data_IF_971867016113
#
_entry.id   IF_971867016113
#
_cell.length_a   1.000
_cell.length_b   1.000
_cell.length_c   1.000
_cell.angle_alpha   90.00
_cell.angle_beta   90.00
_cell.angle_gamma   90.00
#
_symmetry.space_group_name_H-M   'P 1'
#
loop_
_entity.id
_entity.type
_entity.pdbx_description
1 polymer ?
#
# COMPACT_ATOMS: atom_id res chain seq x y z
N UNK A 1 -11.39 13.34 -4.20
CA UNK A 1 -12.67 12.57 -3.22
C UNK A 1 -13.62 13.49 -2.14
N UNK A 2 -14.53 13.28 -1.62
CA UNK A 2 -15.52 13.82 -1.13
C UNK A 2 -16.49 13.19 0.03
N UNK A 3 -16.01 13.33 1.13
CA UNK A 3 -17.09 12.58 2.01
C UNK A 3 -18.30 13.16 1.97
N UNK A 4 -19.59 12.97 3.24
CA UNK A 4 -20.83 12.96 3.11
C UNK A 4 -21.02 14.26 3.40
N UNK A 5 -20.12 14.98 3.89
CA UNK A 5 -20.40 16.65 4.05
C UNK A 5 -20.29 17.49 2.91
N UNK A 6 -19.74 17.05 1.53
CA UNK A 6 -19.25 17.55 0.63
C UNK A 6 -17.56 18.19 1.12
N UNK A 7 -17.27 17.76 1.93
CA UNK A 7 -16.10 18.39 1.74
C UNK A 7 -14.57 17.20 1.24
N UNK A 8 -13.51 17.75 0.40
CA UNK A 8 -12.59 17.14 0.37
C UNK A 8 -11.86 16.51 1.24
N UNK A 9 -11.92 15.23 1.26
CA UNK A 9 -10.99 14.51 2.58
C UNK A 9 -9.65 14.27 1.88
N UNK A 10 -9.01 14.08 0.84
CA UNK A 10 -8.05 13.25 0.06
C UNK A 10 -7.08 14.88 -0.98
N UNK A 11 -8.49 15.75 -1.88
CA UNK A 11 -7.60 16.46 -2.68
C UNK A 11 -6.74 17.57 -2.12
N UNK A 12 -7.01 17.98 -1.18
CA UNK A 12 -5.97 18.61 -0.57
C UNK A 12 -4.59 18.33 -0.52
N UNK A 13 -4.76 16.83 0.05
CA UNK A 13 -3.30 16.30 0.71
C UNK A 13 -2.83 15.70 -0.05
N UNK A 14 -3.60 14.78 -1.62
CA UNK A 14 -2.98 14.07 -2.12
C UNK A 14 -2.65 14.82 -3.48
N UNK A 15 -1.12 14.62 -4.06
CA UNK A 15 -1.42 14.63 -5.74
C UNK A 15 -1.95 14.03 -6.98
N UNK A 16 -2.40 12.79 -6.53
CA UNK A 16 -3.15 11.57 -6.65
C UNK A 16 -3.46 10.67 -6.70
N UNK A 17 -4.93 10.43 -6.22
CA UNK A 17 -5.83 9.24 -5.44
C UNK A 17 -6.31 8.65 -6.85
N UNK A 18 -6.08 7.31 -6.64
CA UNK A 18 -6.33 6.10 -7.68
C UNK A 18 -8.11 5.61 -7.19
N UNK A 19 -8.23 4.24 -8.06
CA UNK A 19 -9.69 4.14 -7.78
C UNK A 19 -9.55 3.36 -6.63
N UNK A 20 -10.59 3.18 -5.60
CA UNK A 20 -10.90 1.91 -4.79
C UNK A 20 -10.64 0.60 -5.57
N UNK A 21 -10.09 -0.08 -5.00
CA UNK A 21 -10.41 -1.77 -5.47
C UNK A 21 -10.84 -2.34 -4.85
N UNK A 22 -11.14 -3.98 -4.78
CA UNK A 22 -12.34 -4.85 -4.38
C UNK A 22 -12.43 -4.88 -3.02
N UNK A 23 -10.80 -4.04 -2.39
CA UNK A 23 -10.42 -4.69 -0.91
C UNK A 23 -11.32 -3.65 -0.25
N UNK A 24 -11.31 -2.14 -0.77
CA UNK A 24 -11.94 -1.08 -0.28
C UNK A 24 -10.53 -0.02 0.18
N UNK A 25 -9.59 -0.60 -0.83
CA UNK A 25 -8.42 0.47 -0.49
C UNK A 25 -8.15 1.37 -1.79
N UNK A 26 -7.62 2.57 -1.88
CA UNK A 26 -6.80 3.24 -3.01
C UNK A 26 -5.54 3.77 -3.34
N UNK A 27 -4.57 3.33 -3.85
CA UNK A 27 -3.37 3.78 -4.08
C UNK A 27 -3.47 5.82 -4.04
N UNK A 28 -2.37 5.98 -3.09
CA UNK A 28 -2.44 7.96 -3.06
C UNK A 28 -0.83 7.81 -3.15
N UNK A 29 -0.59 9.13 -4.11
CA UNK A 29 0.33 9.90 -4.56
C UNK A 29 0.80 11.34 -3.79
N UNK A 30 2.02 11.00 -3.18
CA UNK A 30 2.13 12.44 -2.81
C UNK A 30 3.55 12.71 -2.61
N UNK A 31 4.16 13.83 -3.10
CA UNK A 31 5.85 14.15 -2.79
C UNK A 31 6.59 13.19 -3.32
N UNK A 32 6.06 11.99 -4.29
CA UNK A 32 7.11 10.75 -4.87
C UNK A 32 7.09 9.90 -3.87
N UNK A 33 6.14 9.57 -3.21
CA UNK A 33 5.72 8.72 -2.42
C UNK A 33 4.49 8.06 -2.12
N UNK A 34 3.86 6.89 -1.91
CA UNK A 34 2.83 6.06 -1.84
C UNK A 34 2.22 5.77 -0.85
N UNK A 35 0.67 5.78 -0.64
CA UNK A 35 0.78 5.56 0.29
C UNK A 35 -0.92 4.70 0.11
N UNK A 36 -1.46 4.42 1.07
CA UNK A 36 -2.92 3.78 0.26
C UNK A 36 -3.78 4.38 1.88
N UNK A 37 -5.12 4.59 1.28
CA UNK A 37 -6.14 5.12 1.92
C UNK A 37 -7.58 4.13 2.08
N UNK A 38 -7.96 3.98 3.34
CA UNK A 38 -9.46 3.49 2.88
C UNK A 38 -10.46 4.14 2.29
N UNK A 39 -11.80 3.78 2.24
CA UNK A 39 -13.19 4.28 2.40
C UNK A 39 -13.61 5.26 2.98
N UNK A 40 -13.10 5.80 4.16
CA UNK A 40 -13.24 6.61 5.06
C UNK A 40 -12.19 7.55 4.65
N UNK A 41 -11.52 7.61 3.57
CA UNK A 41 -10.24 8.50 3.70
C UNK A 41 -8.85 8.73 4.32
N UNK A 42 -8.91 7.71 5.16
CA UNK A 42 -7.73 7.46 6.53
C UNK A 42 -6.43 7.09 5.71
N UNK A 43 -5.23 7.07 6.09
CA UNK A 43 -4.38 6.76 5.87
C UNK A 43 -4.35 5.44 6.40
N UNK A 44 -4.01 4.21 5.57
CA UNK A 44 -3.88 2.82 5.61
C UNK A 44 -2.33 2.53 6.53
N UNK A 45 -1.31 2.81 6.00
CA UNK A 45 -0.18 2.73 6.60
C UNK A 45 0.53 4.17 7.01
N UNK A 46 1.22 3.88 8.14
CA UNK A 46 1.62 5.33 8.90
C UNK A 46 3.35 5.86 7.98
N UNK A 47 3.64 4.20 6.83
CA UNK A 47 5.00 4.59 6.37
C UNK A 47 3.96 5.15 5.18
N UNK A 48 5.36 5.70 4.33
CA UNK A 48 5.09 6.42 2.86
C UNK A 48 6.39 5.17 2.25
N UNK A 49 6.03 4.95 1.01
CA UNK A 49 6.76 4.21 0.20
C UNK A 49 6.78 4.76 -1.46
N UNK A 50 8.42 4.25 -1.29
CA UNK A 50 8.59 4.57 -2.91
C UNK A 50 7.93 4.11 -4.24
N UNK A 51 7.48 2.77 -3.68
CA UNK A 51 6.22 1.78 -4.72
C UNK A 51 5.79 1.30 -3.77
N UNK A 52 3.89 0.80 -4.03
CA UNK A 52 2.92 -0.07 -3.78
C UNK A 52 2.67 -0.68 -5.13
N UNK A 53 2.69 -1.52 -4.75
CA UNK A 53 1.82 -2.39 -6.55
C UNK A 53 0.40 -2.84 -5.89
N UNK A 54 -0.36 -2.95 -6.99
CA UNK A 54 -2.11 -3.63 -6.61
C UNK A 54 -1.69 -5.08 -5.93
N UNK A 55 -2.97 -4.96 -5.11
CA UNK A 55 -3.17 -5.99 -3.88
C UNK A 55 -3.63 -7.32 -4.62
N UNK A 56 -3.02 -8.40 -4.62
CA UNK A 56 -3.62 -9.98 -5.41
C UNK A 56 -4.62 -9.99 -4.70
N UNK A 57 -5.17 -11.42 -5.41
CA UNK A 57 -6.46 -11.98 -4.58
C UNK A 57 -6.54 -12.04 -3.05
N UNK A 58 -5.32 -12.29 -2.58
CA UNK A 58 -5.39 -12.64 -1.38
C UNK A 58 -5.30 -11.62 -0.65
N UNK A 59 -5.04 -10.21 -0.80
CA UNK A 59 -4.96 -8.96 -0.10
C UNK A 59 -3.62 -8.73 0.40
N UNK A 60 -2.45 -9.44 -0.41
CA UNK A 60 -1.25 -8.94 -0.52
C UNK A 60 -0.41 -7.76 -1.62
N UNK A 61 0.32 -6.53 -1.59
CA UNK A 61 0.72 -6.00 -2.55
C UNK A 61 2.20 -5.96 -1.71
N UNK A 62 3.36 -5.82 -2.88
CA UNK A 62 4.96 -5.81 -2.84
C UNK A 62 4.65 -3.91 -2.65
N UNK A 63 5.76 -4.00 -1.75
CA UNK A 63 5.70 -2.17 -1.82
C UNK A 63 7.76 -2.24 -1.64
N UNK A 64 8.34 -1.15 -2.30
CA UNK A 64 9.14 -0.90 -2.21
C UNK A 64 9.98 0.57 -0.98
N UNK A 65 11.05 0.97 -0.66
CA UNK A 65 11.01 1.75 0.12
C UNK A 65 12.50 1.51 0.23
N UNK A 66 13.86 2.69 -0.02
CA UNK A 66 14.87 2.94 -0.21
C UNK A 66 16.04 1.50 -0.77
N UNK A 67 14.93 1.12 -1.95
CA UNK A 67 15.69 0.19 -2.57
C UNK A 67 15.59 -1.16 -2.37
N UNK A 68 14.90 -1.68 -1.20
CA UNK A 68 14.54 -2.72 -0.65
C UNK A 68 12.89 -3.17 -0.58
N UNK A 69 12.79 -4.26 -0.53
CA UNK A 69 11.55 -5.12 -0.61
C UNK A 69 11.02 -5.10 0.31
N UNK A 70 9.54 -5.42 0.48
CA UNK A 70 8.70 -5.75 1.03
C UNK A 70 6.82 -6.16 1.11
N UNK A 71 6.27 -6.48 1.46
CA UNK A 71 5.19 -7.00 1.26
C UNK A 71 4.10 -6.19 2.14
N UNK A 72 2.74 -6.20 2.11
CA UNK A 72 2.06 -5.20 3.03
C UNK A 72 0.47 -5.97 3.04
N UNK A 73 -0.15 -5.96 3.82
CA UNK A 73 -1.45 -6.68 3.72
C UNK A 73 -2.42 -5.45 3.52
N UNK A 74 -4.14 -5.88 3.58
CA UNK A 74 -4.95 -4.49 3.12
C UNK A 74 -4.92 -3.36 4.06
N UNK A 75 -4.43 -3.68 5.68
CA UNK A 75 -4.30 -2.97 6.65
C UNK A 75 -3.33 -2.26 7.21
N UNK A 76 -2.24 -2.73 5.93
CA UNK A 76 -1.30 -1.57 5.85
C UNK A 76 0.14 -2.14 6.90
N UNK A 77 -0.11 -3.72 7.11
CA UNK A 77 0.93 -4.13 8.34
C UNK A 77 2.07 -4.78 6.98
N UNK A 78 3.16 -4.43 7.56
CA UNK A 78 4.34 -5.42 6.42
C UNK A 78 4.10 -6.75 7.21
N UNK A 79 4.22 -7.57 6.08
CA UNK A 79 4.79 -8.95 6.49
C UNK A 79 5.82 -9.40 6.92
N UNK A 80 6.92 -8.47 7.10
CA UNK A 80 8.42 -9.22 7.39
C UNK A 80 8.88 -7.86 8.00
N UNK A 81 9.23 -8.03 9.25
CA UNK A 81 10.34 -7.11 9.66
C UNK A 81 11.58 -6.53 9.31
N UNK A 82 12.20 -7.54 8.01
CA UNK A 82 13.29 -7.30 7.26
C UNK A 82 12.63 -7.26 5.88
N UNK A 83 13.89 -6.00 5.55
CA UNK A 83 13.57 -5.91 3.99
C UNK A 83 14.54 -6.55 3.59
N UNK A 84 13.69 -7.16 1.95
CA UNK A 84 14.59 -7.36 0.89
C UNK A 84 15.93 -6.87 0.37
N UNK A 85 17.00 -7.47 -0.19
CA UNK A 85 17.64 -6.10 -1.22
C UNK A 85 17.34 -6.67 -2.36
N UNK A 86 16.27 -7.96 -2.51
CA UNK A 86 15.95 -8.13 -4.12
C UNK A 86 14.75 -8.57 -4.12
N UNK A 87 14.06 -8.75 -5.22
CA UNK A 87 12.11 -9.15 -5.54
C UNK A 87 12.46 -10.63 -5.05
N UNK A 88 13.56 -11.03 -5.96
CA UNK A 88 13.83 -12.36 -5.65
C UNK A 88 13.71 -13.10 -4.44
N UNK A 89 14.46 -12.65 -3.29
CA UNK A 89 14.30 -13.25 -2.11
C UNK A 89 13.23 -12.65 -1.35
N UNK A 90 12.76 -11.21 -1.82
CA UNK A 90 11.33 -11.18 -0.71
C UNK A 90 10.24 -11.92 -1.84
N UNK A 91 9.72 -12.35 -2.88
CA UNK A 91 9.08 -13.31 -3.04
C UNK A 91 9.32 -14.67 -2.56
N UNK A 92 11.00 -15.05 -2.32
CA UNK A 92 11.13 -16.76 -1.95
C UNK A 92 10.55 -16.49 -0.31
N UNK A 93 10.49 -15.27 0.15
CA UNK A 93 10.08 -15.21 1.51
C UNK A 93 8.26 -15.79 1.56
N UNK A 94 7.50 -15.00 0.77
CA UNK A 94 6.20 -14.74 0.65
C UNK A 94 5.71 -15.82 -0.02
N UNK A 95 6.46 -16.73 -0.88
CA UNK A 95 6.51 -18.30 -1.17
C UNK A 95 5.96 -19.46 -0.03
N UNK A 96 7.16 -18.90 0.90
CA UNK A 96 7.50 -20.15 1.83
C UNK A 96 6.91 -19.50 2.65
N UNK A 97 5.98 -18.54 3.18
CA UNK A 97 4.86 -17.61 4.21
C UNK A 97 3.68 -18.99 3.55
N UNK A 98 3.29 -18.58 2.39
CA UNK A 98 2.00 -19.23 2.05
C UNK A 98 1.73 -20.50 1.67
N UNK A 99 2.88 -21.50 1.38
CA UNK A 99 2.78 -22.65 1.40
C UNK A 99 3.05 -23.84 2.94
N UNK A 100 3.01 -22.98 3.87
CA UNK A 100 2.69 -23.92 5.07
C UNK A 100 1.68 -24.42 5.25
#
# INVERSE_FOLDING_TARGET
>A
MIDINGNFLSHQLFDYVYSFDKNGIAKVYLNHKWNLIDTNCKLVSQQWFDYIDNFDENGIAQVMLNNKYNFIDVNGNLLSKQWFDSFGEAYDYLMKMVSL
#
